data_IF_195699367046
#
_entry.id   IF_195699367046
#
_cell.length_a   1.000
_cell.length_b   1.000
_cell.length_c   1.000
_cell.angle_alpha   90.00
_cell.angle_beta   90.00
_cell.angle_gamma   90.00
#
_symmetry.space_group_name_H-M   'P 1'
#
loop_
_entity.id
_entity.type
_entity.pdbx_description
1 polymer ?
#
# COMPACT_ATOMS: atom_id res chain seq x y z
N UNK A 1 -22.75 -9.04 20.45
CA UNK A 1 -22.12 -7.75 20.58
C UNK A 1 -20.93 -7.85 19.93
N UNK A 2 -20.06 -8.81 20.39
CA UNK A 2 -18.84 -9.05 19.89
C UNK A 2 -19.13 -9.43 18.33
N UNK A 3 -19.40 -10.33 17.99
CA UNK A 3 -19.71 -10.36 16.35
C UNK A 3 -19.69 -9.19 15.52
N UNK A 4 -20.40 -8.26 15.76
CA UNK A 4 -20.68 -7.25 14.89
C UNK A 4 -19.58 -6.14 14.88
N UNK A 5 -18.69 -5.93 15.96
CA UNK A 5 -17.55 -4.96 15.98
C UNK A 5 -16.47 -5.41 15.11
N UNK A 6 -16.29 -6.50 15.01
CA UNK A 6 -14.96 -7.25 13.90
C UNK A 6 -15.33 -8.04 12.50
N UNK A 7 -17.09 -7.40 12.35
CA UNK A 7 -17.38 -8.35 10.56
C UNK A 7 -16.90 -6.93 9.53
N UNK A 8 -16.76 -5.65 10.05
CA UNK A 8 -16.27 -4.51 9.66
C UNK A 8 -14.68 -5.19 9.51
N UNK A 9 -13.88 -5.42 9.87
CA UNK A 9 -12.44 -5.35 10.02
C UNK A 9 -12.16 -6.65 9.41
N UNK A 10 -13.16 -7.92 9.61
CA UNK A 10 -12.56 -9.10 8.00
C UNK A 10 -13.28 -8.86 7.26
N UNK A 11 -14.36 -7.62 6.74
CA UNK A 11 -14.18 -7.10 5.29
C UNK A 11 -13.09 -6.49 4.57
N UNK A 12 -12.66 -5.36 5.70
CA UNK A 12 -12.04 -4.25 5.44
C UNK A 12 -10.58 -5.56 4.87
N UNK A 13 -9.72 -6.14 5.75
CA UNK A 13 -8.98 -6.97 5.11
C UNK A 13 -9.37 -8.04 4.10
N UNK A 14 -10.46 -8.56 4.05
CA UNK A 14 -10.45 -9.59 3.08
C UNK A 14 -10.36 -8.48 1.84
N UNK A 15 -11.33 -7.56 2.05
CA UNK A 15 -11.01 -6.66 0.63
C UNK A 15 -9.56 -6.15 0.18
N UNK A 16 -8.79 -5.59 0.89
CA UNK A 16 -7.48 -5.17 1.10
C UNK A 16 -6.86 -6.87 0.56
N UNK A 17 -6.84 -7.29 0.91
CA UNK A 17 -6.01 -8.93 0.46
C UNK A 17 -6.82 -8.99 -1.61
N UNK A 18 -7.70 -9.12 -1.80
CA UNK A 18 -8.86 -9.85 -2.59
C UNK A 18 -7.85 -8.40 -3.68
N UNK A 19 -7.70 -7.09 -3.50
CA UNK A 19 -7.59 -6.01 -4.62
C UNK A 19 -5.55 -5.98 -4.49
N UNK A 20 -4.96 -6.87 -3.57
CA UNK A 20 -3.50 -7.28 -3.84
C UNK A 20 -3.39 -8.57 -4.74
N UNK A 21 -4.20 -9.25 -4.59
CA UNK A 21 -3.98 -10.68 -5.44
C UNK A 21 -3.25 -10.24 -6.67
N UNK A 22 -4.19 -9.68 -7.94
CA UNK A 22 -3.66 -9.54 -8.97
C UNK A 22 -2.52 -8.82 -9.43
N UNK A 23 -2.05 -7.55 -8.69
CA UNK A 23 -0.72 -6.70 -8.65
C UNK A 23 0.77 -7.80 -8.16
N UNK A 24 0.12 -8.74 -6.87
CA UNK A 24 0.94 -10.24 -6.27
C UNK A 24 1.49 -10.57 -7.28
N UNK A 25 0.68 -11.12 -8.57
CA UNK A 25 0.48 -12.36 -9.41
C UNK A 25 1.41 -12.01 -10.40
N UNK A 26 1.47 -10.52 -10.67
CA UNK A 26 1.83 -10.05 -12.16
C UNK A 26 3.70 -9.76 -11.47
N UNK A 27 3.90 -9.06 -10.37
CA UNK A 27 4.90 -9.21 -9.37
C UNK A 27 5.29 -10.09 -9.27
N UNK A 28 4.99 -11.26 -8.59
CA UNK A 28 5.60 -12.93 -8.99
C UNK A 28 5.81 -13.75 -10.20
N UNK A 29 5.44 -12.87 -11.30
CA UNK A 29 5.65 -13.60 -12.24
C UNK A 29 7.08 -12.96 -13.07
N UNK A 30 7.33 -11.52 -12.71
CA UNK A 30 8.25 -10.94 -13.63
C UNK A 30 9.26 -10.15 -12.59
N UNK A 31 9.60 -10.63 -11.39
CA UNK A 31 10.26 -10.52 -10.40
C UNK A 31 11.76 -11.77 -10.30
N UNK A 32 11.58 -13.06 -11.28
CA UNK A 32 12.22 -13.68 -11.38
C UNK A 32 12.18 -13.85 -13.06
N UNK A 33 12.15 -13.18 -13.80
CA UNK A 33 12.77 -12.80 -15.56
C UNK A 33 13.05 -11.30 -15.32
N UNK A 34 11.93 -10.88 -16.27
CA UNK A 34 12.53 -9.28 -16.61
C UNK A 34 13.00 -8.30 -14.97
N UNK A 35 12.53 -8.18 -14.01
CA UNK A 35 13.23 -7.93 -12.98
C UNK A 35 14.92 -8.00 -12.26
N UNK A 36 15.20 -9.58 -12.67
CA UNK A 36 16.32 -10.23 -12.48
C UNK A 36 17.60 -9.67 -14.00
N UNK A 37 16.89 -9.29 -14.96
CA UNK A 37 17.68 -8.87 -16.44
C UNK A 37 17.84 -7.27 -16.25
N UNK A 38 17.17 -6.50 -15.46
CA UNK A 38 17.71 -5.49 -15.64
C UNK A 38 18.75 -5.10 -14.62
N UNK A 39 19.36 -3.34 -14.43
CA UNK A 39 19.70 -3.06 -13.60
C UNK A 39 19.72 -2.73 -12.99
N UNK A 40 20.02 -3.14 -11.44
CA UNK A 40 19.57 -3.01 -10.37
C UNK A 40 20.76 -2.22 -9.11
N UNK A 41 20.19 -1.14 -8.10
CA UNK A 41 21.82 -0.92 -7.31
C UNK A 41 21.94 -2.22 -6.26
N UNK A 42 22.62 -1.62 -5.93
CA UNK A 42 23.88 -2.36 -5.16
C UNK A 42 22.91 -2.83 -3.90
N UNK A 43 21.93 -1.57 -3.37
CA UNK A 43 20.84 -2.00 -1.75
C UNK A 43 19.60 -2.56 -2.73
N UNK A 44 19.74 -2.83 -3.53
CA UNK A 44 18.05 -3.54 -3.91
C UNK A 44 17.73 -4.77 -3.22
N UNK A 45 16.66 -4.85 -2.51
CA UNK A 45 16.37 -6.26 -1.43
C UNK A 45 16.56 -7.49 -2.65
N UNK A 46 16.75 -8.31 -1.22
CA UNK A 46 16.56 -10.00 -2.26
C UNK A 46 15.05 -10.09 -2.43
N UNK A 47 14.81 -10.97 -3.27
CA UNK A 47 12.85 -10.96 -4.43
C UNK A 47 12.24 -11.52 -3.72
N UNK A 48 12.84 -12.40 -2.80
CA UNK A 48 11.62 -12.92 -1.27
C UNK A 48 10.97 -12.05 -0.51
N UNK A 49 11.89 -10.39 -0.39
CA UNK A 49 11.13 -10.00 0.78
C UNK A 49 10.24 -9.22 0.15
N UNK A 50 10.00 -9.19 -1.12
CA UNK A 50 9.05 -8.00 -1.13
C UNK A 50 7.27 -9.08 -1.29
N UNK A 51 6.99 -10.42 -1.05
CA UNK A 51 5.90 -11.16 -0.52
C UNK A 51 5.35 -10.83 0.78
N UNK A 52 6.80 -11.29 1.83
CA UNK A 52 6.19 -11.17 3.01
C UNK A 52 6.21 -9.59 3.37
N UNK A 53 7.13 -8.91 2.95
CA UNK A 53 6.68 -7.64 3.55
C UNK A 53 5.37 -6.41 2.82
N UNK A 54 5.14 -7.15 1.76
CA UNK A 54 3.59 -6.54 1.27
C UNK A 54 2.53 -7.29 2.05
N UNK A 55 2.99 -8.74 2.42
CA UNK A 55 1.59 -8.91 3.21
C UNK A 55 1.74 -8.21 4.57
N UNK A 56 2.56 -8.05 5.24
CA UNK A 56 2.46 -7.39 6.75
C UNK A 56 2.17 -5.99 6.38
N UNK A 57 2.22 -5.29 5.55
CA UNK A 57 1.91 -3.81 5.25
C UNK A 57 0.75 -3.89 5.06
N UNK A 58 -0.16 -4.65 4.07
CA UNK A 58 -1.49 -4.80 4.18
C UNK A 58 -2.36 -5.02 5.48
N UNK A 59 -1.63 -5.93 6.39
CA UNK A 59 -2.17 -6.14 7.61
C UNK A 59 -2.56 -5.03 8.43
N UNK A 60 -1.48 -4.29 8.69
CA UNK A 60 -1.25 -3.24 9.50
C UNK A 60 -2.18 -2.09 9.20
N UNK A 61 -1.94 -2.01 7.46
CA UNK A 61 -2.97 -0.98 7.02
C UNK A 61 -4.07 -0.63 7.15
N UNK A 62 -4.82 -1.97 7.06
CA UNK A 62 -6.36 -2.61 7.42
C UNK A 62 -6.51 -2.63 8.79
N UNK A 63 -6.14 -2.80 9.55
CA UNK A 63 -5.71 -2.54 11.26
C UNK A 63 -5.80 -1.14 11.43
N UNK A 64 -5.19 -0.51 10.61
CA UNK A 64 -5.03 1.08 11.17
C UNK A 64 -6.33 2.20 10.49
N UNK A 65 -7.46 1.81 9.06
CA UNK A 65 -8.37 2.12 8.75
C UNK A 65 -9.40 2.11 9.62
N UNK A 66 -9.30 0.65 9.73
CA UNK A 66 -10.44 -0.06 10.68
C UNK A 66 -10.26 0.57 12.10
N UNK A 67 -9.51 0.64 13.09
CA UNK A 67 -9.83 1.80 14.05
C UNK A 67 -10.24 3.03 14.18
N UNK A 68 -9.69 3.35 12.75
CA UNK A 68 -10.15 4.86 12.52
C UNK A 68 -11.51 4.97 12.56
N UNK A 69 -12.15 3.98 11.39
CA UNK A 69 -13.58 3.58 11.26
C UNK A 69 -14.18 3.30 12.14
N UNK A 70 -13.79 2.51 13.41
CA UNK A 70 -14.80 2.10 14.98
C UNK A 70 -14.83 3.48 15.47
N UNK A 71 -14.14 4.32 15.63
CA UNK A 71 -13.91 5.81 15.82
C UNK A 71 -15.08 6.42 15.61
N UNK A 72 -15.17 6.41 14.31
CA UNK A 72 -15.87 7.82 13.76
C UNK A 72 -17.42 7.47 13.05
N UNK A 73 -17.65 5.88 13.58
CA UNK A 73 -18.60 5.28 12.21
C UNK A 73 -19.99 5.76 13.23
N UNK A 74 -20.12 5.90 14.80
CA UNK A 74 -21.17 6.14 15.68
C UNK A 74 -21.43 7.90 15.25
N UNK A 75 -20.63 8.69 15.28
CA UNK A 75 -20.59 10.00 15.24
C UNK A 75 -20.62 10.42 14.38
N UNK A 76 -19.82 10.44 13.07
CA UNK A 76 -19.58 10.68 11.58
C UNK A 76 -19.28 10.14 10.97
N UNK A 77 -20.39 9.14 10.66
CA UNK A 77 -20.57 7.82 9.49
C UNK A 77 -20.23 8.73 7.72
N UNK A 78 -20.31 9.55 7.85
CA UNK A 78 -20.03 10.28 6.59
C UNK A 78 -18.51 10.54 6.70
N UNK A 79 -17.48 10.59 7.52
CA UNK A 79 -16.30 10.52 7.88
C UNK A 79 -15.84 9.34 7.11
N UNK A 80 -16.14 8.73 8.05
CA UNK A 80 -15.54 7.22 8.10
C UNK A 80 -15.99 6.58 6.66
N UNK A 81 -16.81 6.84 6.02
CA UNK A 81 -16.64 6.32 4.78
C UNK A 81 -16.23 6.67 3.77
N UNK A 82 -16.04 8.56 3.95
CA UNK A 82 -14.82 9.26 3.20
C UNK A 82 -13.52 8.94 3.44
N UNK A 83 -13.17 8.31 4.38
CA UNK A 83 -11.78 7.85 4.92
C UNK A 83 -11.53 6.28 4.03
N UNK A 84 -12.60 5.87 4.25
CA UNK A 84 -12.53 4.25 3.68
C UNK A 84 -12.52 4.30 2.50
N UNK A 85 -13.06 4.63 1.47
CA UNK A 85 -13.03 5.30 0.06
C UNK A 85 -12.30 5.47 0.15
N UNK A 86 -11.21 6.71 0.20
CA UNK A 86 -9.83 7.19 0.06
C UNK A 86 -8.98 5.89 0.18
N UNK A 87 -8.74 5.33 1.32
CA UNK A 87 -8.05 4.06 1.74
C UNK A 87 -7.89 2.78 0.55
N UNK A 88 -9.24 2.66 -0.49
CA UNK A 88 -9.44 1.69 -0.68
C UNK A 88 -9.08 2.06 -2.36
N UNK A 89 -9.26 3.53 -2.84
CA UNK A 89 -8.57 4.31 -4.09
C UNK A 89 -7.38 4.28 -3.49
N UNK A 90 -6.58 4.82 -2.89
CA UNK A 90 -5.64 4.74 -2.63
C UNK A 90 -5.07 3.39 -3.29
N UNK A 91 -5.66 2.04 -2.44
CA UNK A 91 -4.79 0.54 -2.51
C UNK A 91 -5.17 0.28 -4.62
N UNK A 92 -6.14 0.64 -4.68
CA UNK A 92 -6.11 0.67 -6.35
C UNK A 92 -5.14 1.28 -7.25
N UNK A 93 -4.78 2.54 -6.81
CA UNK A 93 -3.57 3.27 -7.24
C UNK A 93 -2.23 2.10 -6.91
N UNK A 94 -1.79 1.67 -5.80
CA UNK A 94 -0.77 1.44 -5.66
C UNK A 94 -0.88 -0.20 -5.85
N UNK A 95 -1.79 -0.75 -6.61
CA UNK A 95 -2.12 -2.73 -7.26
C UNK A 95 -1.38 -1.71 -8.83
N UNK A 96 -1.95 -0.52 -9.43
CA UNK A 96 -1.88 0.16 -10.43
C UNK A 96 0.23 0.20 -10.58
N UNK A 97 1.17 0.49 -9.60
CA UNK A 97 1.75 0.33 -9.63
C UNK A 97 3.07 -1.05 -10.47
N UNK A 98 2.43 -2.07 -9.41
CA UNK A 98 2.65 -3.38 -10.23
C UNK A 98 2.71 -3.89 -11.69
N UNK A 99 1.11 -3.46 -12.10
CA UNK A 99 0.99 -3.67 -13.35
C UNK A 99 1.54 -2.99 -14.36
N UNK A 100 2.09 -1.47 -14.07
CA UNK A 100 2.66 -0.29 -14.82
C UNK A 100 4.35 -0.64 -14.85
N UNK A 101 4.92 -1.14 -13.42
CA UNK A 101 6.23 -1.48 -13.37
C UNK A 101 6.71 -3.13 -13.81
N UNK A 102 6.06 -3.77 -13.23
CA UNK A 102 6.33 -5.05 -13.79
C UNK A 102 5.72 -6.05 -15.23
N UNK A 103 4.45 -5.54 -15.32
CA UNK A 103 3.63 -5.74 -16.26
C UNK A 103 4.52 -4.98 -17.59
N UNK A 104 4.04 -3.46 -17.62
CA UNK A 104 4.39 -3.00 -18.73
C UNK A 104 5.65 -2.49 -18.71
N UNK A 105 6.59 -3.02 -18.12
CA UNK A 105 8.08 -2.80 -17.51
C UNK A 105 8.45 -0.66 -17.84
N UNK A 106 7.20 0.15 -17.38
CA UNK A 106 7.41 1.18 -17.83
C UNK A 106 7.92 2.03 -15.97
N UNK A 107 9.69 1.98 -16.14
CA UNK A 107 9.94 2.20 -15.01
C UNK A 107 10.11 3.59 -14.53
N UNK A 108 10.04 4.36 -15.63
CA UNK A 108 9.30 6.12 -15.00
C UNK A 108 7.85 6.27 -14.42
N UNK A 109 7.42 5.86 -15.49
CA UNK A 109 5.93 5.88 -14.86
C UNK A 109 5.48 5.16 -13.38
N UNK A 110 6.47 3.96 -12.99
CA UNK A 110 6.40 3.69 -11.93
C UNK A 110 6.70 4.33 -10.66
N UNK A 111 7.60 5.17 -11.42
CA UNK A 111 8.39 6.20 -10.19
C UNK A 111 7.03 7.76 -10.04
N UNK A 112 6.39 7.76 -10.76
CA UNK A 112 5.13 9.09 -10.81
C UNK A 112 4.24 8.13 -9.74
N UNK A 113 4.04 7.33 -10.18
CA UNK A 113 3.07 6.35 -9.52
C UNK A 113 3.35 6.19 -7.56
N UNK A 114 4.33 6.00 -7.62
CA UNK A 114 4.91 5.55 -5.82
C UNK A 114 4.91 7.30 -5.44
N UNK A 115 5.05 8.21 -5.75
CA UNK A 115 4.47 9.38 -5.59
C UNK A 115 3.41 9.86 -5.32
N UNK A 116 2.76 9.64 -6.08
CA UNK A 116 1.10 9.36 -6.19
C UNK A 116 0.54 8.71 -4.96
N UNK A 117 1.61 7.55 -4.55
CA UNK A 117 0.70 7.04 -3.06
C UNK A 117 1.13 7.12 -2.14
N UNK A 118 2.40 7.94 -2.14
CA UNK A 118 3.15 8.48 -0.75
C UNK A 118 2.17 9.59 -1.14
N UNK A 119 1.93 10.34 -1.39
CA UNK A 119 1.18 11.83 -1.12
C UNK A 119 -0.74 11.63 -0.66
N UNK A 120 -0.95 10.08 -1.12
CA UNK A 120 -2.22 9.60 -0.60
C UNK A 120 -2.16 8.93 1.06
N UNK A 121 -0.85 8.33 1.23
CA UNK A 121 -0.40 7.69 2.57
C UNK A 121 -0.43 9.63 3.42
N UNK A 122 0.46 10.36 3.11
CA UNK A 122 0.49 11.12 4.03
C UNK A 122 -0.53 12.11 4.27
N UNK A 123 -1.85 11.51 3.13
CA UNK A 123 -3.32 12.61 3.79
C UNK A 123 -3.91 11.76 4.50
N UNK A 124 -3.71 10.09 4.36
CA UNK A 124 -4.27 9.25 5.46
C UNK A 124 -3.96 9.43 7.03
N UNK A 125 -2.51 9.30 6.85
CA UNK A 125 -1.86 9.95 8.21
C UNK A 125 -2.63 11.13 8.63
N UNK A 126 -2.56 12.16 7.76
CA UNK A 126 -3.08 13.49 8.51
C UNK A 126 -4.19 13.15 9.05
N UNK A 127 -5.46 12.47 7.94
CA UNK A 127 -6.73 12.54 8.86
C UNK A 127 -6.83 11.25 10.20
N UNK A 128 -6.03 10.08 10.01
CA UNK A 128 -5.87 9.69 11.13
C UNK A 128 -5.30 10.16 12.35
N UNK A 129 -4.49 10.78 12.01
CA UNK A 129 -4.05 12.20 13.28
C UNK A 129 -4.46 12.89 14.36
N UNK A 130 -5.94 13.01 13.24
CA UNK A 130 -6.66 13.94 13.71
C UNK A 130 -7.97 13.16 14.70
N UNK A 131 -8.01 11.75 14.61
CA UNK A 131 -9.10 10.62 14.91
C UNK A 131 -8.15 9.58 16.08
N UNK A 132 -6.83 9.40 15.20
CA UNK A 132 -6.46 8.00 16.14
C UNK A 132 -4.70 7.67 15.89
N UNK A 133 -4.21 8.86 16.90
CA UNK A 133 -2.58 8.81 16.68
C UNK A 133 -2.22 7.31 16.77
N UNK A 134 -2.84 6.16 16.94
CA UNK A 134 -1.92 5.03 16.89
C UNK A 134 -2.29 4.57 15.98
N UNK A 135 -3.35 4.51 14.92
CA UNK A 135 -3.38 4.63 13.49
C UNK A 135 -2.19 5.16 12.03
N UNK A 136 -2.24 6.55 12.91
CA UNK A 136 -1.16 7.43 12.19
C UNK A 136 0.46 6.62 12.79
N UNK A 137 0.69 6.20 13.44
CA UNK A 137 1.60 5.46 13.69
C UNK A 137 2.15 3.82 13.56
N UNK A 138 0.95 3.26 12.92
CA UNK A 138 1.16 1.93 12.45
C UNK A 138 1.01 2.04 11.31
N UNK A 139 0.88 4.03 10.07
CA UNK A 139 1.38 3.51 9.21
C UNK A 139 2.49 4.14 8.75
N UNK A 140 3.42 4.21 9.95
CA UNK A 140 4.74 4.81 9.71
C UNK A 140 5.57 3.32 8.70
N UNK A 141 5.51 2.37 9.05
CA UNK A 141 6.38 1.42 8.73
C UNK A 141 5.89 1.26 6.83
N UNK A 142 4.47 1.74 6.38
CA UNK A 142 4.32 1.63 5.29
C UNK A 142 4.72 2.63 4.73
N UNK A 143 4.93 4.27 5.18
CA UNK A 143 5.84 5.16 4.71
C UNK A 143 6.97 5.23 4.27
N UNK A 144 7.64 4.39 5.31
CA UNK A 144 8.73 4.26 4.92
C UNK A 144 9.25 3.34 3.96
N UNK A 145 8.45 2.13 3.57
CA UNK A 145 8.48 1.18 2.81
C UNK A 145 8.47 2.09 1.33
N UNK A 146 7.37 2.78 1.20
CA UNK A 146 7.39 3.66 0.34
C UNK A 146 8.38 4.87 -0.22
N UNK A 147 8.79 5.22 0.64
CA UNK A 147 9.95 5.81 0.45
C UNK A 147 11.46 5.29 -0.04
N UNK A 148 11.36 3.98 0.46
CA UNK A 148 12.65 3.04 -0.20
C UNK A 148 12.08 2.61 -1.35
N UNK A 149 11.44 2.47 -1.77
CA UNK A 149 10.29 2.22 -2.92
C UNK A 149 10.90 2.83 -3.79
N UNK A 150 10.47 4.53 -3.86
CA UNK A 150 10.82 5.66 -4.27
C UNK A 150 11.76 5.89 -4.75
N UNK A 151 12.86 5.34 -3.59
CA UNK A 151 14.71 5.88 -3.79
C UNK A 151 15.08 4.09 -5.05
N UNK A 152 14.20 3.48 -4.39
CA UNK A 152 15.01 2.12 -5.46
C UNK A 152 14.40 2.33 -6.84
N UNK A 153 13.30 2.58 -7.56
CA UNK A 153 12.58 2.45 -8.57
C UNK A 153 13.19 3.77 -9.16
N UNK A 154 13.66 4.96 -8.80
CA UNK A 154 14.48 5.94 -9.45
C UNK A 154 15.91 5.92 -9.74
N UNK A 155 16.48 4.98 -8.64
CA UNK A 155 17.90 4.40 -9.31
C UNK A 155 17.96 3.49 -10.06
N UNK A 156 16.65 2.55 -10.40
CA UNK A 156 16.68 1.78 -11.33
C UNK A 156 16.11 2.36 -12.55
N UNK A 157 15.39 3.44 -13.01
CA UNK A 157 15.63 4.31 -14.11
C UNK A 157 16.56 4.87 -14.50
N UNK A 158 17.30 5.39 -13.80
CA UNK A 158 19.00 6.03 -13.72
C UNK A 158 19.97 5.19 -14.36
N UNK A 159 19.65 3.77 -13.99
CA UNK A 159 20.53 2.71 -14.22
C UNK A 159 20.58 2.23 -15.93
N UNK A 160 18.96 2.17 -16.43
CA UNK A 160 18.17 1.70 -17.72
C UNK A 160 17.87 2.90 -18.23
#
# INVERSE_FOLDING_TARGET
MFWNKYKSFILIILLTYLISIPPGFITSKNVLSWYADITRPSFSPPNWVFGPVWTFLYAIMSAAVWNVWNKVKENNKSLGIKIISIYFFHLLVGASWSFVFFGFHQIFLGFIIIIIIISFILYLMKQYWQISKISTFIMIPYLAWSCYALVLNFSIWKLN
#
